data_IF_963480418636
#
_entry.id   IF_963480418636
#
_cell.length_a   1.000
_cell.length_b   1.000
_cell.length_c   1.000
_cell.angle_alpha   90.00
_cell.angle_beta   90.00
_cell.angle_gamma   90.00
#
_symmetry.space_group_name_H-M   'P 1'
#
loop_
_entity.id
_entity.type
_entity.pdbx_description
1 polymer ?
#
# COMPACT_ATOMS: atom_id res chain seq x y z
N UNK A 1 12.02 -24.40 6.80
CA UNK A 1 12.24 -23.32 7.57
C UNK A 1 10.89 -22.62 8.44
N UNK A 2 10.81 -21.78 9.14
CA UNK A 2 9.09 -21.30 9.96
C UNK A 2 8.22 -21.24 8.38
N UNK A 3 7.01 -21.38 9.32
CA UNK A 3 6.03 -20.87 8.07
C UNK A 3 5.65 -19.71 7.73
N UNK A 4 5.59 -18.64 7.11
CA UNK A 4 5.44 -17.68 7.12
C UNK A 4 4.10 -16.84 7.26
N UNK A 5 4.62 -15.63 8.07
CA UNK A 5 3.13 -14.74 8.14
C UNK A 5 3.01 -13.83 7.48
N UNK A 6 1.99 -12.76 7.43
CA UNK A 6 1.99 -12.00 6.41
C UNK A 6 0.98 -10.31 7.97
N UNK A 7 1.40 -9.39 7.65
CA UNK A 7 0.75 -8.26 7.86
C UNK A 7 -0.10 -7.79 6.53
N UNK A 8 -1.01 -7.20 6.31
CA UNK A 8 -1.80 -6.39 5.25
C UNK A 8 -1.72 -5.03 5.88
N UNK A 9 -1.52 -3.82 5.05
CA UNK A 9 -1.89 -2.33 5.57
C UNK A 9 -2.62 -1.31 4.59
N UNK A 10 -3.27 -0.98 4.99
CA UNK A 10 -3.77 0.25 4.10
C UNK A 10 -2.73 1.45 3.82
N UNK A 11 -3.13 1.48 2.53
CA UNK A 11 -1.84 2.57 1.43
C UNK A 11 -3.40 2.86 0.52
N UNK A 12 -2.15 3.85 -0.27
CA UNK A 12 -2.67 4.47 -1.42
C UNK A 12 -4.04 5.44 -1.49
N UNK A 13 -4.11 5.80 -2.70
CA UNK A 13 -5.12 6.98 -2.87
C UNK A 13 -6.87 6.69 -1.99
N UNK A 14 -7.62 7.48 -1.40
CA UNK A 14 -8.88 7.67 -1.05
C UNK A 14 -9.80 8.56 -1.07
N UNK A 15 -10.81 8.70 -1.05
CA UNK A 15 -11.79 9.51 -1.33
C UNK A 15 -11.38 11.15 -0.72
N UNK A 16 -10.83 11.01 0.76
CA UNK A 16 -10.04 12.38 1.18
C UNK A 16 -8.81 12.59 0.65
N UNK A 17 -8.12 11.78 0.18
CA UNK A 17 -6.96 12.24 -0.72
C UNK A 17 -6.19 11.32 -1.76
N UNK A 18 -6.26 11.63 -2.83
CA UNK A 18 -6.21 13.62 -3.54
C UNK A 18 -7.65 13.31 -3.89
N UNK A 19 -8.74 12.91 -3.17
CA UNK A 19 -9.99 12.95 -3.33
C UNK A 19 -10.66 12.27 -4.34
N UNK A 20 -10.27 11.61 -4.72
CA UNK A 20 -10.53 10.32 -5.51
C UNK A 20 -9.70 8.53 -5.06
N UNK A 21 -10.26 7.51 -5.86
CA UNK A 21 -10.13 6.32 -5.21
C UNK A 21 -9.45 5.85 -6.87
N UNK A 22 -8.09 5.01 -6.71
CA UNK A 22 -7.89 4.28 -7.96
C UNK A 22 -8.72 3.23 -8.28
N UNK A 23 -8.87 2.91 -10.00
CA UNK A 23 -9.84 2.18 -10.20
C UNK A 23 -9.46 0.61 -9.85
N UNK A 24 -10.64 -0.17 -9.19
CA UNK A 24 -10.68 -1.68 -10.05
C UNK A 24 -11.58 -2.02 -11.31
N UNK A 25 -11.35 -2.44 -12.52
CA UNK A 25 -12.10 -2.81 -14.10
C UNK A 25 -12.96 -4.49 -13.46
N UNK A 26 -13.67 -4.71 -13.82
CA UNK A 26 -14.57 -5.32 -14.41
C UNK A 26 -13.93 -6.58 -14.30
N UNK A 27 -12.71 -6.85 -14.71
CA UNK A 27 -11.55 -8.13 -15.04
C UNK A 27 -10.89 -8.47 -13.68
N UNK A 28 -11.66 -7.29 -12.40
CA UNK A 28 -10.00 -7.33 -11.01
C UNK A 28 -9.04 -6.70 -11.21
N UNK A 29 -8.18 -6.49 -12.45
CA UNK A 29 -7.28 -5.57 -13.00
C UNK A 29 -7.77 -4.53 -12.10
N UNK A 30 -6.25 -3.46 -12.14
CA UNK A 30 -6.54 -1.89 -11.18
C UNK A 30 -5.09 -1.38 -11.74
N UNK A 31 -5.12 -0.14 -10.95
CA UNK A 31 -4.20 1.00 -11.56
C UNK A 31 -3.97 1.69 -9.63
N UNK A 32 -2.93 1.24 -8.83
CA UNK A 32 -2.51 1.90 -8.17
C UNK A 32 -2.23 3.52 -8.08
N UNK A 33 -2.61 3.85 -7.27
CA UNK A 33 -2.74 5.84 -6.95
C UNK A 33 -2.06 5.85 -6.11
N UNK A 34 -0.95 6.37 -5.79
CA UNK A 34 -0.07 6.74 -4.15
C UNK A 34 -1.02 8.31 -3.72
N UNK A 35 -1.06 8.10 -2.00
CA UNK A 35 -1.59 9.85 -1.27
C UNK A 35 -0.54 11.01 -2.14
N UNK A 36 -0.98 12.03 -2.17
CA UNK A 36 -0.35 13.23 -1.96
C UNK A 36 0.43 13.43 -1.03
N UNK A 37 1.77 13.50 -1.03
CA UNK A 37 2.72 14.00 -0.22
C UNK A 37 2.54 15.21 0.48
N UNK A 38 2.38 15.11 2.35
CA UNK A 38 1.43 16.32 2.64
C UNK A 38 2.36 17.08 3.84
N UNK A 39 3.72 16.23 3.70
CA UNK A 39 4.79 16.57 4.45
C UNK A 39 5.97 17.18 3.79
N UNK A 40 6.38 17.95 4.96
CA UNK A 40 7.75 19.27 4.24
C UNK A 40 8.42 17.93 4.39
N UNK A 41 9.36 18.18 2.91
CA UNK A 41 10.55 17.57 2.49
C UNK A 41 11.72 18.16 2.03
N UNK A 42 12.50 17.75 2.27
CA UNK A 42 13.88 18.30 1.86
C UNK A 42 13.81 19.01 0.70
N UNK A 43 15.00 20.02 0.15
CA UNK A 43 15.69 19.77 -1.31
C UNK A 43 15.73 18.94 -1.92
N UNK A 44 16.25 18.50 -2.84
CA UNK A 44 16.48 17.78 -3.79
C UNK A 44 17.55 17.02 -3.55
N UNK A 45 18.80 18.11 -3.81
CA UNK A 45 20.05 18.06 -3.42
C UNK A 45 20.51 17.28 -1.89
N UNK A 46 19.39 17.25 -1.14
CA UNK A 46 19.79 16.46 0.27
C UNK A 46 19.18 15.23 0.32
N UNK A 47 18.38 14.48 -0.64
CA UNK A 47 18.04 13.04 -0.79
C UNK A 47 19.00 12.32 -0.80
N UNK A 48 19.12 11.01 -0.30
CA UNK A 48 19.96 9.79 -0.56
C UNK A 48 20.44 9.69 -1.67
N UNK A 49 19.84 9.39 -2.54
CA UNK A 49 19.75 9.31 -4.38
C UNK A 49 19.28 10.98 -5.18
N UNK A 50 19.96 11.15 -6.02
CA UNK A 50 19.65 12.04 -6.80
C UNK A 50 18.43 11.92 -7.77
N UNK A 51 17.25 12.14 -6.81
CA UNK A 51 16.29 11.66 -7.85
C UNK A 51 14.86 12.91 -7.49
N UNK A 52 13.92 13.29 -8.36
CA UNK A 52 12.93 14.21 -8.32
C UNK A 52 11.76 13.16 -7.16
N UNK A 53 11.56 14.08 -6.41
CA UNK A 53 9.87 13.53 -6.04
C UNK A 53 8.94 13.50 -6.80
N UNK A 54 8.65 12.49 -7.16
CA UNK A 54 7.32 12.55 -8.34
C UNK A 54 6.24 13.38 -7.78
N UNK A 55 5.56 13.70 -9.17
CA UNK A 55 3.98 14.31 -9.26
C UNK A 55 3.11 13.26 -9.79
N UNK A 56 1.75 13.75 -9.79
CA UNK A 56 0.60 12.98 -10.28
C UNK A 56 0.68 13.02 -11.65
N UNK A 57 1.48 14.23 -12.30
CA UNK A 57 2.11 13.57 -13.70
C UNK A 57 2.78 13.10 -14.34
N UNK A 58 3.65 12.35 -13.16
CA UNK A 58 5.29 12.00 -13.31
C UNK A 58 4.91 9.58 -13.30
N UNK A 59 3.17 9.99 -13.08
CA UNK A 59 2.97 8.42 -12.44
C UNK A 59 1.99 7.79 -14.58
N UNK A 60 2.74 6.91 -14.46
CA UNK A 60 2.20 5.71 -15.50
C UNK A 60 0.88 5.36 -14.62
N UNK A 61 -0.59 6.00 -15.48
CA UNK A 61 -2.16 5.72 -15.23
C UNK A 61 -2.52 5.91 -16.18
N UNK A 62 -3.54 5.06 -16.64
CA UNK A 62 -4.13 4.51 -17.45
C UNK A 62 -5.58 5.50 -17.78
N UNK A 63 -5.59 6.86 -17.10
CA UNK A 63 -6.32 7.28 -17.15
C UNK A 63 -5.85 8.88 -16.83
N UNK A 64 -6.75 9.51 -17.03
CA UNK A 64 -6.09 11.24 -16.96
C UNK A 64 -6.37 12.12 -15.23
N UNK A 65 -5.31 12.53 -15.26
CA UNK A 65 -5.48 12.78 -13.44
C UNK A 65 -6.01 14.23 -13.83
N UNK A 66 -6.78 15.17 -12.79
CA UNK A 66 -7.49 16.54 -12.84
C UNK A 66 -5.73 17.32 -12.82
N UNK A 67 -6.09 17.98 -13.60
CA UNK A 67 -4.72 18.89 -13.98
C UNK A 67 -4.67 20.56 -13.14
N UNK A 68 -5.10 20.41 -12.01
CA UNK A 68 -4.65 20.82 -10.82
C UNK A 68 -3.97 20.10 -9.77
N UNK A 69 -3.93 18.45 -10.12
CA UNK A 69 -3.25 17.68 -9.12
C UNK A 69 -1.93 17.50 -9.92
N UNK A 70 -1.27 17.63 -11.20
CA UNK A 70 -0.47 17.50 -12.08
C UNK A 70 1.02 17.83 -11.08
N UNK A 71 0.88 18.67 -10.77
CA UNK A 71 2.15 19.12 -10.20
C UNK A 71 2.42 19.22 -8.84
N UNK A 72 1.38 18.24 -8.03
CA UNK A 72 1.28 17.61 -6.69
C UNK A 72 2.30 16.68 -6.45
N UNK A 73 3.01 16.51 -4.99
CA UNK A 73 4.13 15.50 -5.24
C UNK A 73 2.96 14.79 -4.78
N UNK A 74 3.85 12.92 -5.06
CA UNK A 74 3.39 12.36 -4.36
C UNK A 74 3.70 11.10 -3.37
N UNK A 75 3.62 10.94 -2.18
CA UNK A 75 4.17 9.81 -1.37
C UNK A 75 4.20 8.26 -2.04
N UNK A 76 4.91 8.25 -2.44
CA UNK A 76 5.28 7.23 -3.39
C UNK A 76 5.61 5.56 -2.21
N UNK A 77 4.74 5.14 -1.48
CA UNK A 77 5.00 4.45 -0.61
C UNK A 77 3.79 3.25 -0.52
N UNK A 78 3.91 1.82 -0.53
CA UNK A 78 4.71 1.36 -1.04
C UNK A 78 5.73 1.48 -2.28
N UNK A 79 7.21 1.64 -2.57
CA UNK A 79 8.31 1.40 -3.46
C UNK A 79 7.85 0.09 -3.87
N UNK A 80 7.48 -0.14 -5.24
CA UNK A 80 7.09 -2.00 -5.63
C UNK A 80 7.99 -1.91 -7.00
N UNK A 81 8.57 -3.09 -7.68
CA UNK A 81 9.05 -3.28 -8.68
C UNK A 81 8.21 -3.29 -9.95
N UNK A 82 8.83 -2.57 -10.84
CA UNK A 82 7.92 -2.51 -12.01
C UNK A 82 6.85 -1.15 -12.16
N UNK A 83 6.70 -0.52 -10.96
CA UNK A 83 5.50 0.30 -10.61
C UNK A 83 6.05 1.58 -10.76
N UNK A 84 5.45 2.06 -11.61
CA UNK A 84 5.43 4.16 -11.49
C UNK A 84 7.36 4.68 -11.83
N UNK A 85 8.00 3.61 -12.76
CA UNK A 85 9.41 4.04 -12.64
C UNK A 85 10.01 3.43 -11.52
N UNK A 86 9.71 2.52 -10.39
CA UNK A 86 10.24 1.71 -9.85
C UNK A 86 11.42 0.06 -9.96
N UNK A 87 12.32 0.21 -8.95
CA UNK A 87 12.72 -1.27 -9.26
C UNK A 87 12.56 -1.92 -7.82
N UNK A 88 12.87 -1.02 -7.04
CA UNK A 88 12.72 -2.08 -5.12
C UNK A 88 11.65 -2.43 -4.81
N UNK A 89 11.64 -2.95 -3.34
CA UNK A 89 10.14 -3.32 -3.05
C UNK A 89 10.86 -2.65 -1.52
N UNK A 90 10.45 -1.70 -1.05
CA UNK A 90 10.57 -0.86 0.18
C UNK A 90 9.27 -0.20 0.50
N UNK A 91 9.49 -0.20 2.17
CA UNK A 91 8.10 0.68 2.81
C UNK A 91 8.13 1.20 4.01
N UNK A 92 7.85 2.64 4.51
CA UNK A 92 7.68 2.95 5.22
C UNK A 92 6.36 3.36 6.65
N UNK A 93 6.49 3.29 7.81
CA UNK A 93 5.38 3.94 8.35
C UNK A 93 5.65 5.14 9.38
N UNK A 94 4.57 6.02 9.46
CA UNK A 94 5.51 6.75 11.03
C UNK A 94 4.30 6.40 12.05
N UNK A 95 3.32 5.57 12.15
CA UNK A 95 2.24 5.73 12.58
C UNK A 95 2.56 4.29 13.33
N UNK A 96 2.50 4.59 14.65
CA UNK A 96 2.86 3.28 15.50
C UNK A 96 2.02 2.09 16.08
N UNK A 97 0.80 2.43 15.51
CA UNK A 97 0.07 0.93 15.77
C UNK A 97 0.06 0.35 14.62
N UNK A 98 0.11 0.63 13.05
CA UNK A 98 1.16 0.03 12.02
C UNK A 98 2.20 -0.43 11.79
N UNK A 99 3.27 0.51 12.64
CA UNK A 99 4.75 0.40 12.21
C UNK A 99 5.34 -0.87 13.39
N UNK A 100 4.40 -0.78 14.75
CA UNK A 100 4.63 -1.83 15.65
C UNK A 100 3.65 -3.11 15.35
N UNK A 101 2.56 -3.32 14.20
CA UNK A 101 2.46 -4.78 13.83
C UNK A 101 3.64 -5.05 12.63
N UNK A 102 4.32 -4.28 12.05
CA UNK A 102 5.50 -5.03 10.76
C UNK A 102 6.65 -4.85 11.49
N UNK A 103 7.13 -4.24 12.40
CA UNK A 103 7.52 -4.28 13.41
C UNK A 103 8.14 -6.14 13.80
N UNK A 104 7.07 -6.64 14.02
CA UNK A 104 7.01 -8.51 14.09
C UNK A 104 7.24 -8.98 12.81
N UNK A 105 7.50 -8.78 11.76
CA UNK A 105 8.05 -9.08 10.45
C UNK A 105 9.46 -10.24 10.35
N UNK A 106 9.47 -11.17 10.30
CA UNK A 106 10.48 -11.49 10.33
C UNK A 106 11.50 -11.57 8.80
N UNK A 107 12.81 -12.11 8.21
CA UNK A 107 13.00 -12.64 7.20
C UNK A 107 12.57 -13.49 6.51
N UNK A 108 11.51 -13.30 5.35
CA UNK A 108 10.54 -14.20 4.94
C UNK A 108 9.23 -14.51 5.28
N UNK A 109 8.93 -13.77 6.39
CA UNK A 109 7.50 -12.93 6.68
C UNK A 109 7.18 -11.92 5.26
N UNK A 110 5.99 -11.62 5.30
CA UNK A 110 5.45 -10.89 4.50
C UNK A 110 4.55 -9.73 4.78
N UNK A 111 4.50 -8.64 4.19
CA UNK A 111 4.10 -7.29 4.22
C UNK A 111 3.40 -6.90 2.63
N UNK A 112 1.89 -6.87 3.07
CA UNK A 112 1.21 -6.75 2.41
C UNK A 112 0.15 -6.03 1.69
N UNK A 113 -0.33 -5.22 0.77
CA UNK A 113 -0.88 -3.68 0.61
C UNK A 113 -2.13 -3.99 0.01
N UNK A 114 -3.00 -3.29 1.10
CA UNK A 114 -4.56 -2.86 0.28
C UNK A 114 -4.97 -1.79 -0.06
N UNK A 115 -5.78 -1.24 -0.82
CA UNK A 115 -6.22 -0.06 -0.90
C UNK A 115 -7.83 -0.18 -1.21
N UNK A 116 -8.04 1.15 -1.15
CA UNK A 116 -9.99 1.38 -1.32
C UNK A 116 -9.97 1.56 -2.76
N UNK A 117 -10.33 0.60 -3.57
CA UNK A 117 -10.36 1.27 -4.86
C UNK A 117 -12.22 0.92 -5.03
N UNK A 118 -12.54 2.21 -6.20
CA UNK A 118 -13.55 1.89 -6.81
C UNK A 118 -13.71 0.93 -8.36
N UNK A 119 -15.08 0.65 -8.18
CA UNK A 119 -15.20 -0.37 -9.77
C UNK A 119 -15.30 0.57 -10.64
N UNK A 120 -14.95 0.25 -12.04
CA UNK A 120 -14.96 1.44 -13.16
C UNK A 120 -14.84 0.84 -14.48
N UNK A 121 -15.44 1.00 -15.57
CA UNK A 121 -15.45 0.52 -16.64
C UNK A 121 -14.14 0.59 -17.22
N UNK A 122 -13.60 -0.14 -17.73
CA UNK A 122 -12.49 -0.21 -18.85
C UNK A 122 -12.12 0.97 -19.71
N UNK A 123 -11.14 1.68 -20.06
CA UNK A 123 -11.13 2.84 -20.60
C UNK A 123 -11.59 4.55 -20.03
N UNK A 124 -12.34 4.24 -18.49
CA UNK A 124 -12.78 4.83 -17.65
C UNK A 124 -11.35 6.44 -17.58
N UNK A 125 -12.19 7.62 -18.46
CA UNK A 125 -11.16 8.60 -18.72
C UNK A 125 -10.41 9.37 -17.32
N UNK A 126 -10.74 9.10 -16.12
CA UNK A 126 -10.47 9.69 -15.12
C UNK A 126 -11.49 10.40 -13.87
N UNK A 127 -11.15 11.06 -12.70
CA UNK A 127 -11.99 11.76 -12.04
C UNK A 127 -12.13 12.98 -12.85
N UNK A 128 -13.54 13.58 -12.76
CA UNK A 128 -13.92 14.66 -13.58
C UNK A 128 -14.40 14.60 -15.34
N UNK A 129 -13.78 13.27 -15.89
CA UNK A 129 -14.79 13.14 -16.78
C UNK A 129 -15.85 12.77 -16.87
N UNK A 130 -16.31 13.33 -18.58
CA UNK A 130 -18.05 13.28 -18.32
C UNK A 130 -18.50 11.84 -18.76
N UNK A 131 -19.12 11.47 -18.03
CA UNK A 131 -19.83 9.99 -17.70
C UNK A 131 -18.93 9.21 -17.24
N UNK A 132 -19.14 9.15 -15.52
CA UNK A 132 -18.07 8.36 -14.86
C UNK A 132 -18.71 6.55 -14.96
N UNK A 133 -19.98 6.70 -15.88
CA UNK A 133 -21.14 5.60 -14.87
C UNK A 133 -21.75 4.80 -16.10
N UNK A 134 -21.37 4.92 -17.38
CA UNK A 134 -21.63 4.48 -18.49
C UNK A 134 -20.39 3.57 -18.33
N UNK A 135 -20.90 1.72 -18.35
CA UNK A 135 -19.90 0.92 -19.04
C UNK A 135 -19.95 1.25 -20.60
N UNK A 136 -18.83 0.50 -20.83
CA UNK A 136 -18.32 0.68 -22.46
C UNK A 136 -18.81 -0.32 -23.03
N UNK A 137 -19.36 -0.34 -24.75
CA UNK A 137 -19.92 -1.49 -24.72
C UNK A 137 -18.67 -2.49 -25.21
N UNK A 138 -18.74 -3.35 -24.63
CA UNK A 138 -17.94 -4.45 -25.16
C UNK A 138 -16.90 -4.61 -23.75
N UNK A 139 -16.85 -4.20 -21.95
CA UNK A 139 -16.67 -4.81 -20.96
C UNK A 139 -17.31 -5.70 -20.69
N UNK A 140 -16.80 -6.69 -20.26
CA UNK A 140 -17.28 -8.20 -19.34
C UNK A 140 -17.97 -7.73 -18.37
N UNK A 141 -19.10 -8.45 -17.69
CA UNK A 141 -19.97 -8.26 -16.47
C UNK A 141 -19.13 -8.15 -14.89
N UNK A 142 -18.50 -7.63 -14.09
CA UNK A 142 -18.08 -7.44 -13.21
C UNK A 142 -17.65 -9.21 -12.71
N UNK A 143 -16.67 -9.39 -11.89
CA UNK A 143 -15.81 -10.97 -11.28
C UNK A 143 -17.14 -10.46 -10.01
N UNK A 144 -17.44 -11.91 -9.84
CA UNK A 144 -18.86 -11.72 -8.19
C UNK A 144 -18.23 -11.78 -7.07
N UNK A 145 -16.78 -11.48 -6.88
CA UNK A 145 -15.98 -10.99 -5.68
C UNK A 145 -15.82 -9.92 -5.72
N UNK A 146 -16.02 -8.93 -6.69
CA UNK A 146 -15.88 -7.52 -6.47
C UNK A 146 -17.05 -6.46 -5.87
N UNK A 147 -16.75 -5.69 -4.87
CA UNK A 147 -18.45 -4.92 -4.56
C UNK A 147 -18.51 -3.71 -5.72
N UNK A 148 -19.50 -3.16 -6.23
CA UNK A 148 -20.09 -2.55 -6.94
C UNK A 148 -19.80 -0.96 -7.25
N UNK A 149 -19.46 -0.31 -6.09
CA UNK A 149 -19.39 0.93 -6.43
C UNK A 149 -17.66 0.83 -6.03
N UNK A 150 -17.44 0.65 -4.89
CA UNK A 150 -16.05 0.63 -4.08
C UNK A 150 -16.39 -0.60 -3.07
N UNK A 151 -14.64 -1.37 -2.94
CA UNK A 151 -14.41 -2.07 -1.85
C UNK A 151 -12.94 -2.00 -1.08
N UNK A 152 -12.38 -2.59 -0.52
CA UNK A 152 -11.19 -2.84 0.07
C UNK A 152 -10.72 -4.07 -0.53
N UNK A 153 -8.99 -4.02 -1.13
CA UNK A 153 -8.60 -4.91 -1.96
C UNK A 153 -6.79 -4.98 -1.72
N UNK A 154 -6.72 -6.51 -1.19
CA UNK A 154 -5.23 -6.72 -1.79
C UNK A 154 -4.50 -6.25 -2.98
N UNK A 155 -3.54 -5.73 -3.57
CA UNK A 155 -3.03 -5.16 -4.55
C UNK A 155 -1.21 -5.43 -5.06
N UNK A 156 -0.91 -5.91 -3.84
CA UNK A 156 0.67 -5.99 -3.63
C UNK A 156 0.98 -6.34 -2.59
N UNK A 157 2.16 -7.51 -2.55
CA UNK A 157 3.32 -7.79 -1.52
C UNK A 157 4.44 -7.05 -1.51
N UNK A 158 5.20 -7.09 -0.05
CA UNK A 158 6.92 -7.40 0.35
C UNK A 158 6.97 -8.28 0.49
N UNK A 159 7.75 -9.02 -0.10
CA UNK A 159 8.54 -10.61 0.60
C UNK A 159 9.99 -9.87 1.36
N UNK A 160 9.52 -9.86 2.36
CA UNK A 160 10.55 -9.38 3.47
C UNK A 160 12.10 -10.57 3.73
N UNK A 161 13.03 -9.21 3.60
CA UNK A 161 14.24 -9.32 3.92
C UNK A 161 14.75 -9.08 4.71
N UNK A 162 14.37 -7.70 5.23
CA UNK A 162 14.83 -7.05 6.56
C UNK A 162 13.80 -5.63 6.74
N UNK A 163 13.78 -5.80 8.04
CA UNK A 163 13.13 -4.56 9.14
C UNK A 163 13.97 -4.03 9.70
N UNK A 164 13.93 -2.13 10.06
CA UNK A 164 14.39 -1.69 11.15
C UNK A 164 12.94 -1.24 11.56
N UNK A 165 12.93 -1.04 12.82
CA UNK A 165 11.86 -0.37 13.80
C UNK A 165 12.53 0.40 14.92
N UNK A 166 11.40 1.25 15.59
CA UNK A 166 12.32 2.25 16.51
C UNK A 166 12.37 0.67 17.56
N UNK A 167 13.45 0.99 18.15
CA UNK A 167 13.73 -0.18 19.52
C UNK A 167 14.47 -1.40 19.13
N UNK A 168 14.88 -1.48 17.45
CA UNK A 168 15.87 -2.24 17.82
C UNK A 168 17.70 -1.96 17.80
N UNK A 169 17.39 -0.99 17.72
CA UNK A 169 18.86 0.13 18.66
C UNK A 169 18.84 -0.22 20.05
N UNK A 170 19.29 -0.62 20.83
CA UNK A 170 20.06 -0.88 22.12
C UNK A 170 18.70 -1.20 23.31
N UNK A 171 18.73 -2.38 23.86
CA UNK A 171 17.65 -3.14 24.44
C UNK A 171 17.69 -2.85 25.87
N UNK A 172 18.28 -1.27 26.14
CA UNK A 172 18.43 -1.02 27.67
C UNK A 172 16.61 -0.87 28.58
N UNK A 173 16.93 -1.52 29.51
CA UNK A 173 15.48 -1.71 29.85
C UNK A 173 14.70 -0.46 30.76
N UNK A 174 15.02 1.24 30.41
CA UNK A 174 14.20 2.24 30.68
C UNK A 174 14.07 2.98 29.68
N UNK A 175 12.92 2.97 29.34
CA UNK A 175 11.98 4.26 28.55
C UNK A 175 10.85 3.40 27.90
N UNK A 176 9.68 4.13 28.79
CA UNK A 176 7.96 4.08 28.83
C UNK A 176 7.69 5.54 27.83
N UNK A 177 8.56 5.79 26.87
CA UNK A 177 8.48 6.52 25.81
C UNK A 177 7.50 6.74 24.76
N UNK A 178 6.26 7.54 25.20
CA UNK A 178 5.30 8.23 23.89
C UNK A 178 5.37 9.12 22.91
N UNK A 179 7.26 9.19 22.46
CA UNK A 179 7.40 10.08 21.76
C UNK A 179 7.87 10.17 20.24
N UNK A 180 8.10 10.95 19.45
CA UNK A 180 8.37 11.11 18.11
C UNK A 180 9.61 10.52 17.35
N UNK A 181 9.84 9.59 18.33
CA UNK A 181 11.18 8.27 17.84
C UNK A 181 10.69 7.95 16.75
N UNK A 182 11.48 7.95 15.45
CA UNK A 182 11.81 7.33 14.33
C UNK A 182 13.03 6.35 14.39
N UNK A 183 13.47 5.67 13.74
CA UNK A 183 14.33 4.87 13.00
C UNK A 183 15.32 5.89 12.80
N UNK A 184 17.07 5.26 13.05
CA UNK A 184 18.03 6.26 12.67
C UNK A 184 17.86 6.14 10.84
N UNK A 185 18.08 7.43 10.80
CA UNK A 185 18.24 8.01 8.98
C UNK A 185 19.15 7.43 8.06
N UNK A 186 20.69 7.43 8.87
CA UNK A 186 21.45 7.04 8.02
C UNK A 186 21.02 5.15 7.64
N UNK A 187 21.17 4.76 8.46
CA UNK A 187 20.33 3.22 8.73
C UNK A 187 19.31 2.68 7.25
N UNK A 188 17.94 3.51 7.81
CA UNK A 188 17.27 3.61 6.97
C UNK A 188 17.33 4.06 5.39
N UNK A 189 18.76 5.29 4.98
CA UNK A 189 19.07 5.27 4.14
C UNK A 189 20.14 4.17 3.24
N UNK A 190 20.72 3.41 4.11
CA UNK A 190 21.20 2.35 3.81
C UNK A 190 20.42 1.51 3.65
N UNK A 191 19.45 1.44 3.90
CA UNK A 191 18.61 -0.05 3.65
C UNK A 191 17.92 0.14 2.20
N UNK A 192 16.96 1.11 2.56
CA UNK A 192 15.63 1.44 1.17
C UNK A 192 16.11 2.82 1.01
N UNK A 193 17.34 3.25 0.30
CA UNK A 193 17.48 4.94 -0.12
C UNK A 193 16.41 5.60 -0.93
N UNK A 194 15.64 5.08 -1.29
CA UNK A 194 14.71 5.63 -2.22
C UNK A 194 13.39 5.96 -2.36
N UNK A 195 13.28 5.44 -0.77
CA UNK A 195 12.14 5.41 0.26
C UNK A 195 11.59 6.95 0.37
N UNK A 196 9.77 7.11 0.64
CA UNK A 196 9.26 8.33 0.49
C UNK A 196 9.66 9.23 1.97
N UNK A 197 9.54 8.20 2.96
CA UNK A 197 10.04 8.81 4.35
C UNK A 197 11.19 9.57 3.99
N UNK A 198 12.64 8.63 3.20
CA UNK A 198 13.39 9.42 3.40
C UNK A 198 13.48 10.96 2.83
N UNK A 199 12.33 11.16 1.96
CA UNK A 199 12.67 12.37 1.19
C UNK A 199 11.66 13.51 2.64
N UNK A 200 11.32 13.67 3.39
CA UNK A 200 10.42 13.96 4.34
C UNK A 200 11.56 14.71 5.02
N UNK A 201 11.38 16.28 6.18
CA UNK A 201 11.81 16.28 7.24
C UNK A 201 11.11 17.51 7.94
N UNK A 202 11.24 16.98 9.26
CA UNK A 202 11.36 16.01 9.81
C UNK A 202 11.86 14.45 9.44
N UNK A 203 12.16 13.56 9.50
CA UNK A 203 12.15 12.07 9.03
C UNK A 203 11.40 11.50 10.26
N UNK A 204 10.11 10.59 9.86
CA UNK A 204 9.15 10.29 10.57
C UNK A 204 8.80 8.48 10.81
N UNK A 205 9.53 7.78 9.94
CA UNK A 205 9.32 6.66 9.99
C UNK A 205 9.65 5.85 11.18
N UNK A 206 8.97 4.85 11.61
CA UNK A 206 9.12 4.53 12.72
C UNK A 206 9.07 2.99 12.59
N UNK A 207 8.96 2.34 11.50
CA UNK A 207 9.90 1.07 10.82
C UNK A 207 10.04 1.51 9.17
N UNK A 208 10.55 0.83 8.70
CA UNK A 208 11.26 0.72 7.51
C UNK A 208 11.85 -0.79 6.89
N UNK A 209 10.82 -1.19 5.35
CA UNK A 209 11.47 -2.38 5.40
C UNK A 209 12.14 -2.55 3.79
N UNK A 210 12.83 -3.57 3.67
CA UNK A 210 12.82 -4.15 2.55
C UNK A 210 12.85 -5.24 2.42
N UNK A 211 12.64 -5.85 0.88
CA UNK A 211 12.44 -6.65 0.86
C UNK A 211 12.86 -7.62 -0.91
N UNK A 212 12.79 -8.58 -1.11
CA UNK A 212 13.31 -9.54 -2.36
C UNK A 212 12.70 -8.55 -3.31
N UNK A 213 13.40 -8.10 -4.24
CA UNK A 213 12.80 -7.72 -5.39
C UNK A 213 12.09 -8.15 -6.56
N UNK A 214 12.43 -9.40 -6.67
CA UNK A 214 12.23 -10.77 -7.43
C UNK A 214 10.85 -11.48 -6.78
N UNK A 215 10.61 -11.47 -5.48
CA UNK A 215 9.84 -11.96 -4.87
C UNK A 215 8.62 -11.00 -4.37
N UNK A 216 8.67 -9.42 -4.82
CA UNK A 216 7.41 -8.85 -4.29
C UNK A 216 7.15 -7.98 -5.46
N UNK A 217 5.84 -7.19 -5.77
CA UNK A 217 5.76 -6.81 -6.69
C UNK A 217 3.90 -6.47 -6.36
N UNK A 218 3.34 -5.62 -7.31
CA UNK A 218 2.34 -5.82 -7.68
C UNK A 218 1.31 -6.94 -8.61
N UNK A 219 0.46 -7.24 -8.22
CA UNK A 219 -0.85 -8.10 -8.50
C UNK A 219 -0.97 -8.50 -9.71
N UNK A 220 -1.37 -9.32 -10.44
CA UNK A 220 -1.91 -8.60 -12.04
C UNK A 220 -3.55 -8.45 -11.74
N UNK A 221 -4.35 -9.31 -10.98
CA UNK A 221 -5.26 -8.84 -10.15
C UNK A 221 -5.57 -8.52 -8.56
N UNK A 222 -6.56 -8.19 -8.60
CA UNK A 222 -7.16 -7.72 -6.75
C UNK A 222 -7.04 -8.86 -6.36
N UNK A 223 -7.02 -9.08 -5.06
CA UNK A 223 -7.49 -10.33 -3.92
C UNK A 223 -8.89 -9.26 -3.30
N UNK A 224 -9.96 -9.73 -3.34
CA UNK A 224 -10.91 -8.81 -2.26
C UNK A 224 -11.17 -9.18 -1.04
N UNK A 225 -10.76 -8.18 -0.22
CA UNK A 225 -10.93 -8.07 1.64
C UNK A 225 -12.63 -7.56 1.52
N UNK A 226 -13.49 -7.19 0.99
CA UNK A 226 -14.94 -6.45 1.07
C UNK A 226 -15.61 -7.57 0.28
N UNK A 227 -16.89 -7.50 1.07
CA UNK A 227 -18.14 -8.50 0.75
C UNK A 227 -18.62 -8.16 -0.59
N UNK A 228 -18.90 -8.69 -1.25
CA UNK A 228 -19.16 -8.64 -2.88
C UNK A 228 -20.44 -7.35 -2.63
N UNK A 229 -21.24 -7.79 -2.07
CA UNK A 229 -22.69 -6.68 -1.59
C UNK A 229 -22.51 -5.32 -1.22
N UNK A 230 -21.34 -5.33 -0.37
CA UNK A 230 -21.00 -4.05 0.68
C UNK A 230 -20.08 -4.04 0.70
N UNK A 231 -18.80 -2.65 -0.33
CA UNK A 231 -17.54 -2.66 0.26
C UNK A 231 -17.24 -2.08 1.62
N UNK A 232 -18.12 -1.61 2.06
CA UNK A 232 -18.47 -1.35 3.49
C UNK A 232 -17.85 -2.78 4.61
N UNK A 233 -18.34 -3.58 4.18
CA UNK A 233 -18.63 -5.10 4.78
C UNK A 233 -17.45 -5.80 4.43
N UNK A 234 -17.30 -6.44 5.47
CA UNK A 234 -15.61 -7.99 5.18
C UNK A 234 -16.08 -9.09 5.08
N UNK A 235 -15.34 -9.69 4.13
CA UNK A 235 -15.88 -10.99 3.94
C UNK A 235 -14.51 -12.02 4.18
N UNK A 236 -14.49 -13.40 4.60
CA UNK A 236 -14.03 -14.46 4.90
C UNK A 236 -12.38 -13.92 5.32
N UNK A 237 -11.40 -13.84 4.70
CA UNK A 237 -10.45 -13.34 5.21
C UNK A 237 -10.23 -12.19 5.43
N UNK A 238 -10.87 -10.95 5.93
CA UNK A 238 -10.84 -10.08 6.98
C UNK A 238 -11.43 -11.23 8.26
N UNK A 239 -12.61 -11.67 8.54
CA UNK A 239 -13.16 -11.91 9.27
C UNK A 239 -12.68 -13.14 9.95
N UNK A 240 -12.60 -14.09 9.69
CA UNK A 240 -11.97 -15.62 9.74
C UNK A 240 -10.64 -15.96 9.85
N UNK A 241 -9.77 -14.97 8.76
CA UNK A 241 -8.24 -15.40 8.64
C UNK A 241 -7.31 -14.83 9.45
N UNK A 242 -7.80 -13.07 9.46
CA UNK A 242 -6.93 -12.39 9.86
C UNK A 242 -7.27 -11.81 11.52
N UNK A 243 -6.36 -10.85 12.29
CA UNK A 243 -6.79 -10.85 13.58
C UNK A 243 -7.97 -9.62 13.59
N UNK A 244 -8.63 -9.20 12.92
CA UNK A 244 -9.72 -8.33 12.96
C UNK A 244 -11.23 -8.69 12.39
N UNK A 245 -12.09 -8.27 13.42
CA UNK A 245 -13.19 -8.83 13.42
C UNK A 245 -14.17 -8.52 12.02
N UNK A 246 -13.77 -7.58 10.93
CA UNK A 246 -14.32 -6.79 9.87
C UNK A 246 -15.66 -5.60 10.21
N UNK A 247 -15.73 -5.58 11.65
CA UNK A 247 -16.49 -4.55 12.33
C UNK A 247 -16.13 -3.22 12.39
N UNK A 248 -17.03 -2.23 11.92
CA UNK A 248 -17.08 -0.35 11.76
C UNK A 248 -15.83 -0.40 10.60
N UNK A 249 -14.68 0.41 10.49
CA UNK A 249 -13.78 0.92 9.72
C UNK A 249 -12.83 0.21 9.77
N UNK A 250 -12.64 -1.25 9.15
CA UNK A 250 -11.60 -2.18 9.21
C UNK A 250 -10.86 -1.86 8.23
N UNK A 251 -11.30 -1.67 7.02
CA UNK A 251 -10.55 -1.23 6.17
C UNK A 251 -9.56 -0.10 6.02
N UNK A 252 -9.22 0.46 7.38
CA UNK A 252 -8.22 1.38 7.60
C UNK A 252 -7.21 0.67 8.58
N UNK A 253 -7.20 -0.69 9.39
CA UNK A 253 -6.79 -0.93 10.05
C UNK A 253 -6.02 -1.55 9.70
N UNK A 254 -4.66 -2.12 10.21
CA UNK A 254 -3.54 -3.17 9.87
C UNK A 254 -3.85 -4.43 10.11
N UNK A 255 -4.21 -5.40 9.40
CA UNK A 255 -4.48 -6.98 9.90
C UNK A 255 -3.44 -8.08 9.92
N UNK A 256 -3.57 -8.38 10.92
CA UNK A 256 -2.40 -9.76 10.97
C UNK A 256 -2.82 -10.78 10.78
N UNK A 257 -1.98 -12.07 10.32
CA UNK A 257 -2.57 -13.34 9.54
C UNK A 257 -1.12 -14.61 9.99
N UNK A 258 -2.07 -15.19 10.42
CA UNK A 258 -0.98 -16.61 11.04
C UNK A 258 -0.17 -17.19 9.94
N UNK A 259 0.12 -18.83 9.82
CA UNK A 259 0.90 -19.13 8.80
C UNK A 259 0.08 -19.80 7.78
N UNK A 260 -1.22 -20.54 8.45
CA UNK A 260 -1.68 -21.15 7.60
C UNK A 260 -3.26 -20.09 6.65
N UNK A 261 -3.50 -18.97 7.42
CA UNK A 261 -3.58 -17.92 7.08
C UNK A 261 -2.91 -16.80 6.13
N UNK A 262 -1.53 -17.16 6.24
CA UNK A 262 -0.90 -16.62 5.02
C UNK A 262 -0.78 -17.29 4.07
N UNK A 263 -0.87 -18.37 3.90
CA UNK A 263 -0.83 -19.70 3.16
C UNK A 263 -2.21 -19.49 1.89
N UNK A 264 -3.33 -19.72 2.71
CA UNK A 264 -4.53 -19.38 1.97
C UNK A 264 -4.37 -18.45 1.32
N UNK A 265 -4.07 -16.84 1.98
CA UNK A 265 -3.68 -15.86 1.13
C UNK A 265 -3.31 -16.11 -0.47
N UNK A 266 -1.84 -16.65 -0.33
CA UNK A 266 -1.03 -16.74 -1.21
C UNK A 266 -1.97 -17.78 -2.21
N UNK A 267 -2.35 -18.78 -2.23
CA UNK A 267 -3.50 -19.70 -2.77
C UNK A 267 -4.22 -18.98 -3.72
N UNK A 268 -4.37 -17.69 -2.86
CA UNK A 268 -5.52 -16.73 -3.36
C UNK A 268 -5.05 -15.75 -4.72
N UNK A 269 -3.57 -15.38 -4.41
CA UNK A 269 -2.98 -14.28 -4.93
C UNK A 269 -2.59 -15.00 -6.37
N UNK A 270 -1.76 -16.62 -5.90
CA UNK A 270 -1.18 -17.44 -7.36
C UNK A 270 -2.40 -17.42 -8.07
N UNK A 271 -3.66 -17.55 -7.90
CA UNK A 271 -4.79 -18.05 -8.58
C UNK A 271 -5.92 -16.53 -8.92
N UNK A 272 -5.56 -15.04 -8.60
CA UNK A 272 -6.07 -14.12 -8.81
C UNK A 272 -5.91 -13.73 -10.61
#
# INVERSE_FOLDING_TARGET
MRDPRAVAVNVAANTNQPGFRGPVYPDGSFAYVPIPESAATLPRGRFPVDEPLPTYADLDLPFAVPSDLHATPVHLDPELPGVHGRDRATYGDPHGVKAGRIAGLAPGDWLLFYATLSLRPHGWPGPGGASADAAVDGDPAPDADLAPDWGAYLFAGIRVERVLAVGDGDRSETGGGTGDAAVDRESAAALAPTNAHLKRDPFDARVVVAGDPAASGRFERVVPLSDPEAGADANRLVTALSSDSGKGPWWRRPMAFDADATATLLERIERA
#
